data_IF_530658934660
#
_entry.id   IF_530658934660
#
_cell.length_a   1.000
_cell.length_b   1.000
_cell.length_c   1.000
_cell.angle_alpha   90.00
_cell.angle_beta   90.00
_cell.angle_gamma   90.00
#
_symmetry.space_group_name_H-M   'P 1'
#
loop_
_entity.id
_entity.type
_entity.pdbx_description
1 polymer ?
#
# COMPACT_ATOMS: atom_id res chain seq x y z
N UNK A 1 3.00 73.88 -10.06
CA UNK A 1 1.61 72.87 -10.11
C UNK A 1 1.41 72.03 -11.25
N UNK A 2 1.02 72.87 -12.45
CA UNK A 2 0.82 72.12 -13.52
C UNK A 2 1.84 70.77 -14.05
N UNK A 3 3.07 70.88 -13.73
CA UNK A 3 3.91 69.71 -14.25
C UNK A 3 3.76 68.59 -13.10
N UNK A 4 3.37 68.62 -11.97
CA UNK A 4 3.24 67.83 -10.85
C UNK A 4 1.87 67.04 -11.61
N UNK A 5 0.60 67.75 -11.50
CA UNK A 5 -0.39 67.42 -12.05
C UNK A 5 -0.18 66.21 -13.38
N UNK A 6 0.52 66.52 -14.37
CA UNK A 6 0.74 65.94 -15.53
C UNK A 6 1.84 64.60 -15.14
N UNK A 7 2.46 64.81 -14.54
CA UNK A 7 3.07 63.41 -13.77
C UNK A 7 2.21 62.02 -13.04
N UNK A 8 1.73 63.05 -12.26
CA UNK A 8 0.71 62.11 -11.46
C UNK A 8 -0.55 61.57 -12.25
N UNK A 9 -0.78 62.10 -13.40
CA UNK A 9 -1.78 61.95 -14.58
C UNK A 9 -1.18 60.49 -15.24
N UNK A 10 0.17 60.73 -15.43
CA UNK A 10 1.00 59.89 -16.25
C UNK A 10 1.51 58.29 -15.62
N UNK A 11 1.56 58.75 -14.41
CA UNK A 11 1.57 57.14 -13.51
C UNK A 11 0.39 56.85 -13.28
N UNK A 12 -0.65 57.38 -13.38
CA UNK A 12 -1.70 57.23 -13.08
C UNK A 12 -2.72 56.19 -14.86
N UNK A 13 -1.55 56.33 -15.50
CA UNK A 13 -2.32 55.94 -16.80
C UNK A 13 -1.49 54.71 -17.03
N UNK A 14 -0.35 54.30 -16.74
CA UNK A 14 0.37 53.44 -16.74
C UNK A 14 0.07 52.00 -15.48
N UNK A 15 -0.64 52.86 -14.40
CA UNK A 15 -1.27 51.74 -13.74
C UNK A 15 -2.25 50.77 -14.08
N UNK A 16 -3.14 51.32 -14.84
CA UNK A 16 -4.26 50.83 -15.31
C UNK A 16 -4.07 50.02 -16.83
N UNK A 17 -2.59 50.33 -17.65
CA UNK A 17 -2.43 49.09 -18.44
C UNK A 17 -1.76 47.44 -18.17
N UNK A 18 -1.63 47.62 -16.94
CA UNK A 18 -0.74 46.75 -16.45
C UNK A 18 -1.58 45.20 -16.20
N UNK A 19 -2.59 45.32 -16.03
CA UNK A 19 -3.78 44.28 -15.91
C UNK A 19 -4.00 43.24 -17.44
N UNK A 20 -3.15 42.76 -18.39
CA UNK A 20 -3.47 41.39 -19.00
C UNK A 20 -4.44 40.80 -18.16
N UNK A 21 -6.10 41.11 -18.67
CA UNK A 21 -6.61 40.30 -18.55
C UNK A 21 -6.74 38.72 -19.12
N UNK A 22 -6.11 37.84 -17.93
CA UNK A 22 -5.82 36.70 -18.75
C UNK A 22 -7.67 36.28 -18.75
N UNK A 23 -8.08 36.14 -20.38
CA UNK A 23 -9.40 35.88 -20.12
C UNK A 23 -9.52 33.91 -20.11
N UNK A 24 -9.34 33.75 -19.08
CA UNK A 24 -9.60 32.38 -18.04
C UNK A 24 -10.90 31.25 -19.12
N UNK A 25 -11.53 32.38 -19.72
CA UNK A 25 -12.80 31.48 -20.14
C UNK A 25 -12.19 30.63 -22.06
N UNK A 26 -10.92 31.10 -22.42
CA UNK A 26 -10.33 30.53 -23.00
C UNK A 26 -9.02 29.54 -22.96
N UNK A 27 -8.99 28.29 -23.66
CA UNK A 27 -7.94 27.72 -23.49
C UNK A 27 -6.66 27.97 -24.01
N UNK A 28 -6.07 27.83 -23.42
CA UNK A 28 -4.71 28.32 -22.65
C UNK A 28 -3.56 27.39 -23.06
N UNK A 29 -3.47 25.89 -22.81
CA UNK A 29 -2.36 24.88 -23.58
C UNK A 29 -3.53 23.57 -24.31
N UNK A 30 -2.61 23.00 -25.00
CA UNK A 30 -2.92 22.01 -25.77
C UNK A 30 -3.49 21.08 -24.81
N UNK A 31 -4.77 20.64 -25.61
CA UNK A 31 -4.97 19.64 -25.06
C UNK A 31 -4.74 18.16 -25.36
N UNK A 32 -3.90 17.57 -24.57
CA UNK A 32 -3.75 16.14 -24.86
C UNK A 32 -3.68 15.33 -24.01
N UNK A 33 -4.03 13.47 -24.23
CA UNK A 33 -4.31 12.61 -23.26
C UNK A 33 -3.13 12.32 -22.59
N UNK A 34 -3.00 12.15 -21.14
CA UNK A 34 -2.42 11.79 -20.38
C UNK A 34 -3.09 10.53 -19.78
N UNK A 35 -1.79 9.34 -19.68
CA UNK A 35 -2.20 8.54 -18.09
C UNK A 35 -1.49 9.20 -16.65
N UNK A 36 -2.41 8.97 -16.04
CA UNK A 36 -2.14 9.43 -15.00
C UNK A 36 -1.37 8.95 -14.01
N UNK A 37 -0.18 9.55 -14.00
CA UNK A 37 1.08 8.88 -13.39
C UNK A 37 2.75 9.92 -12.73
N UNK A 38 3.42 9.61 -12.00
CA UNK A 38 4.14 10.55 -11.23
C UNK A 38 5.09 10.93 -12.67
N UNK A 39 6.56 11.56 -12.09
CA UNK A 39 7.96 11.86 -13.09
C UNK A 39 8.13 10.36 -13.98
N UNK A 40 8.13 9.18 -13.33
CA UNK A 40 8.51 7.59 -13.12
C UNK A 40 7.77 7.00 -14.35
N UNK A 41 6.21 7.53 -14.38
CA UNK A 41 5.82 7.08 -15.67
C UNK A 41 4.49 5.86 -14.34
N UNK A 42 5.20 5.82 -13.08
CA UNK A 42 4.37 5.49 -11.39
C UNK A 42 3.21 5.72 -11.18
N UNK A 43 2.32 5.30 -11.13
CA UNK A 43 0.72 5.21 -10.63
C UNK A 43 0.70 4.57 -9.51
N UNK A 44 0.90 5.02 -8.06
CA UNK A 44 0.91 4.23 -6.81
C UNK A 44 0.14 4.60 -5.63
N UNK A 45 -1.05 5.00 -6.07
CA UNK A 45 -1.91 6.40 -5.47
C UNK A 45 -3.06 4.95 -4.96
N UNK A 46 -3.53 4.08 -5.04
CA UNK A 46 -4.25 2.88 -5.25
C UNK A 46 -3.83 2.14 -4.36
N UNK A 47 -4.76 1.29 -3.67
CA UNK A 47 -5.13 0.56 -2.68
C UNK A 47 -5.69 -0.57 -3.08
N UNK A 48 -5.80 -1.53 -3.16
CA UNK A 48 -6.98 -3.00 -3.28
C UNK A 48 -6.88 -3.35 -1.91
N UNK A 49 -8.12 -3.58 -1.61
CA UNK A 49 -8.61 -4.30 -0.08
C UNK A 49 -8.61 -5.76 -0.27
N UNK A 50 -8.22 -6.01 0.34
CA UNK A 50 -8.39 -8.02 0.23
C UNK A 50 -9.58 -8.43 0.95
N UNK A 51 -10.57 -8.48 0.13
CA UNK A 51 -11.93 -8.65 0.22
C UNK A 51 -12.55 -9.90 -0.53
N UNK A 52 -13.75 -10.94 0.13
CA UNK A 52 -14.43 -11.73 -0.63
C UNK A 52 -15.29 -10.55 -1.81
N UNK A 53 -14.63 -11.40 -2.85
CA UNK A 53 -14.94 -10.72 -4.49
C UNK A 53 -14.18 -9.59 -5.13
N UNK A 54 -12.77 -9.68 -3.87
CA UNK A 54 -12.15 -8.63 -4.91
C UNK A 54 -12.46 -7.10 -4.84
N UNK A 55 -11.57 -6.47 -5.76
CA UNK A 55 -11.44 -5.20 -5.59
C UNK A 55 -11.58 -4.28 -6.93
N UNK A 56 -11.83 -3.48 -6.96
CA UNK A 56 -11.27 -2.32 -8.29
C UNK A 56 -10.50 -1.22 -7.93
N UNK A 57 -9.52 -1.38 -9.48
CA UNK A 57 -8.52 0.10 -9.52
C UNK A 57 -8.99 0.40 -10.98
N UNK A 58 -8.34 1.87 -10.87
CA UNK A 58 -8.48 2.06 -11.93
C UNK A 58 -7.16 2.67 -12.88
N UNK A 59 -7.09 2.69 -13.82
CA UNK A 59 -6.39 3.19 -15.16
C UNK A 59 -6.73 4.74 -15.66
N UNK A 60 -5.83 5.44 -15.30
CA UNK A 60 -6.70 7.00 -14.95
C UNK A 60 -6.30 7.81 -16.33
N UNK A 61 -6.91 8.00 -17.59
CA UNK A 61 -6.79 9.28 -18.55
C UNK A 61 -7.32 10.03 -18.22
N UNK A 62 -6.56 11.20 -18.59
CA UNK A 62 -6.87 13.01 -18.27
C UNK A 62 -6.69 13.58 -19.41
N UNK A 63 -7.17 14.65 -20.16
CA UNK A 63 -6.83 15.44 -21.02
C UNK A 63 -6.62 16.46 -20.16
N UNK A 64 -5.60 16.84 -20.83
CA UNK A 64 -4.56 18.32 -20.45
C UNK A 64 -5.62 19.86 -20.75
N UNK A 65 -5.01 21.13 -20.40
CA UNK A 65 -5.98 22.09 -21.08
C UNK A 65 -6.61 23.13 -19.67
N UNK A 66 -7.22 24.07 -19.52
CA UNK A 66 -7.57 25.34 -18.46
C UNK A 66 -9.02 24.80 -18.91
N UNK A 67 -9.74 24.12 -20.08
CA UNK A 67 -10.99 23.91 -19.97
C UNK A 67 -11.00 22.33 -20.29
N UNK A 68 -12.49 22.07 -19.46
CA UNK A 68 -13.03 20.76 -20.05
C UNK A 68 -13.15 20.69 -21.78
N UNK A 69 -13.13 19.27 -22.01
CA UNK A 69 -13.85 18.87 -23.84
C UNK A 69 -14.99 18.88 -23.77
N UNK A 70 -15.14 20.03 -25.13
CA UNK A 70 -16.81 20.26 -25.65
C UNK A 70 -17.00 18.91 -26.01
N UNK A 71 -16.80 17.79 -27.14
CA UNK A 71 -17.01 16.79 -27.52
C UNK A 71 -16.24 15.67 -26.81
N UNK A 72 -17.02 14.28 -27.10
CA UNK A 72 -16.24 13.17 -26.45
C UNK A 72 -14.76 13.02 -27.09
N UNK A 73 -14.08 12.40 -25.90
CA UNK A 73 -12.35 12.21 -26.81
C UNK A 73 -12.22 10.80 -26.22
N UNK A 74 -12.48 9.73 -27.68
CA UNK A 74 -11.89 8.33 -27.34
C UNK A 74 -10.58 8.02 -27.19
N UNK A 75 -10.21 7.62 -26.02
CA UNK A 75 -8.72 7.17 -25.75
C UNK A 75 -9.08 5.12 -25.38
N UNK A 76 -8.29 5.08 -26.64
CA UNK A 76 -7.83 3.18 -26.03
C UNK A 76 -6.28 3.38 -25.87
N UNK A 77 -6.68 2.21 -24.71
CA UNK A 77 -5.40 1.59 -24.49
C UNK A 77 -4.80 0.28 -24.58
N UNK A 78 -3.36 0.22 -25.08
CA UNK A 78 -2.92 -1.33 -25.31
C UNK A 78 -1.64 -1.74 -24.26
N UNK A 79 -1.54 -3.06 -24.15
CA UNK A 79 -0.82 -3.60 -22.97
C UNK A 79 0.52 -3.35 -23.59
N UNK A 80 1.65 -2.99 -22.38
CA UNK A 80 2.95 -2.78 -22.72
C UNK A 80 4.27 -3.52 -22.38
N UNK A 81 4.98 -3.58 -22.15
CA UNK A 81 6.52 -4.26 -21.86
C UNK A 81 7.64 -3.64 -21.52
N UNK A 82 7.58 -2.74 -22.01
CA UNK A 82 8.65 -1.99 -22.07
C UNK A 82 9.47 -1.64 -20.60
N UNK A 83 8.19 -0.56 -19.78
CA UNK A 83 8.14 0.10 -18.28
C UNK A 83 8.81 -0.40 -17.60
N UNK A 84 8.35 -1.73 -17.13
CA UNK A 84 9.02 -2.78 -16.25
C UNK A 84 10.50 -3.22 -16.13
N UNK A 85 10.99 -3.40 -17.18
CA UNK A 85 12.28 -3.55 -17.51
C UNK A 85 13.32 -2.07 -16.57
N UNK A 86 13.00 -0.77 -17.32
CA UNK A 86 13.51 0.14 -17.60
C UNK A 86 13.39 0.45 -15.82
N UNK A 87 12.27 0.28 -15.01
CA UNK A 87 11.91 0.38 -13.54
C UNK A 87 12.48 -0.39 -12.80
N UNK A 88 12.94 -1.73 -13.22
CA UNK A 88 13.28 -2.95 -12.69
C UNK A 88 15.29 -2.03 -12.20
N UNK A 89 15.96 -1.75 -13.50
CA UNK A 89 17.37 -1.31 -13.89
C UNK A 89 17.45 -0.05 -12.96
N UNK A 90 16.07 1.05 -13.07
CA UNK A 90 16.79 1.93 -12.57
C UNK A 90 16.75 2.04 -10.83
N UNK A 91 16.17 0.99 -9.93
CA UNK A 91 15.63 0.76 -8.52
C UNK A 91 16.66 -0.13 -8.42
N UNK A 92 16.69 -1.16 -9.13
CA UNK A 92 17.38 -2.55 -8.18
C UNK A 92 18.75 -3.14 -9.18
N UNK A 93 18.90 -2.36 -10.03
CA UNK A 93 20.11 -2.55 -10.86
C UNK A 93 20.54 -4.22 -11.19
N UNK A 94 21.46 -4.93 -10.79
CA UNK A 94 21.78 -6.14 -10.91
C UNK A 94 21.29 -7.45 -9.67
N UNK A 95 20.24 -6.74 -8.20
CA UNK A 95 19.80 -7.60 -7.69
C UNK A 95 18.23 -7.89 -7.92
N UNK A 96 18.39 -9.22 -8.98
CA UNK A 96 17.14 -9.66 -9.62
C UNK A 96 16.39 -10.21 -8.20
N UNK A 97 16.58 -10.70 -6.95
CA UNK A 97 15.55 -11.01 -5.97
C UNK A 97 14.64 -9.80 -5.69
N UNK A 98 14.94 -8.85 -6.39
CA UNK A 98 13.90 -7.79 -5.73
C UNK A 98 13.22 -7.13 -6.78
N UNK A 99 13.36 -7.76 -7.86
CA UNK A 99 12.89 -6.88 -9.50
C UNK A 99 11.59 -7.20 -9.57
N UNK A 100 10.70 -6.08 -9.68
CA UNK A 100 9.17 -6.06 -9.88
C UNK A 100 8.78 -6.70 -11.14
N UNK A 101 7.58 -7.21 -10.82
CA UNK A 101 7.41 -8.28 -11.61
C UNK A 101 5.41 -7.71 -12.30
N UNK A 102 5.39 -8.44 -13.07
CA UNK A 102 3.71 -8.38 -13.60
C UNK A 102 2.88 -9.29 -12.65
N UNK A 103 1.49 -8.22 -12.34
CA UNK A 103 0.37 -9.01 -11.97
C UNK A 103 0.23 -10.40 -12.18
N UNK A 104 0.33 -11.87 -11.90
CA UNK A 104 -0.28 -12.44 -12.52
C UNK A 104 -2.01 -12.67 -13.51
N UNK A 105 -1.85 -13.08 -14.60
CA UNK A 105 -2.89 -12.98 -15.27
C UNK A 105 -4.88 -13.06 -14.50
N UNK A 106 -4.61 -14.57 -13.83
CA UNK A 106 -5.49 -15.19 -13.02
C UNK A 106 -5.93 -13.63 -11.84
N UNK A 107 -5.47 -12.63 -11.72
CA UNK A 107 -5.18 -12.05 -10.29
C UNK A 107 -6.05 -10.32 -11.10
N UNK A 108 -6.31 -10.52 -12.65
CA UNK A 108 -7.14 -9.18 -12.92
C UNK A 108 -7.92 -9.35 -14.06
N UNK A 109 -9.10 -8.81 -14.01
CA UNK A 109 -9.71 -8.56 -14.88
C UNK A 109 -9.80 -7.11 -15.80
N UNK A 110 -9.65 -6.93 -17.21
CA UNK A 110 -9.82 -5.42 -17.93
C UNK A 110 -10.11 -5.29 -18.62
N UNK A 111 -12.18 -5.42 -18.73
CA UNK A 111 -13.34 -5.13 -19.19
C UNK A 111 -13.25 -4.47 -20.43
N UNK A 112 -12.39 -3.45 -20.85
CA UNK A 112 -12.40 -2.58 -21.62
C UNK A 112 -10.99 -1.86 -21.81
N UNK A 113 -10.53 -1.80 -23.24
CA UNK A 113 -9.57 -1.15 -23.61
C UNK A 113 -9.56 0.39 -24.17
N UNK A 114 -11.03 0.73 -24.04
CA UNK A 114 -11.54 1.80 -24.88
C UNK A 114 -12.52 2.72 -23.94
N UNK A 115 -12.34 4.01 -23.48
CA UNK A 115 -13.44 4.64 -23.35
C UNK A 115 -13.50 6.16 -23.27
N UNK A 116 -14.23 6.81 -23.71
CA UNK A 116 -14.62 8.18 -23.72
C UNK A 116 -14.61 9.45 -22.63
N UNK A 117 -13.19 10.15 -22.62
CA UNK A 117 -14.10 11.09 -22.29
C UNK A 117 -15.26 12.30 -22.30
N UNK A 118 -15.94 12.04 -21.71
CA UNK A 118 -17.48 12.96 -22.04
C UNK A 118 -17.21 14.19 -21.98
N UNK A 119 -18.25 14.83 -22.60
CA UNK A 119 -17.56 16.04 -23.22
C UNK A 119 -18.49 16.79 -21.22
N UNK A 120 -17.46 17.96 -21.13
CA UNK A 120 -17.93 18.43 -19.87
C UNK A 120 -16.94 17.86 -18.86
N UNK A 121 -16.26 16.83 -19.17
CA UNK A 121 -15.24 15.62 -18.18
C UNK A 121 -13.56 16.27 -18.77
N UNK A 122 -12.84 15.92 -17.88
CA UNK A 122 -10.94 16.10 -18.02
C UNK A 122 -10.52 14.56 -17.86
N UNK A 123 -11.50 13.65 -17.96
CA UNK A 123 -10.64 12.21 -17.27
C UNK A 123 -11.78 11.12 -17.78
N UNK A 124 -11.64 10.09 -18.24
CA UNK A 124 -11.94 8.96 -18.71
C UNK A 124 -10.87 7.56 -17.05
N UNK A 125 -11.92 6.95 -16.32
CA UNK A 125 -11.48 5.74 -15.77
C UNK A 125 -11.37 4.31 -16.13
N UNK A 126 -10.16 4.00 -16.24
CA UNK A 126 -10.66 2.56 -17.00
C UNK A 126 -10.66 1.44 -15.88
N UNK A 127 -11.41 0.77 -15.26
CA UNK A 127 -11.62 -0.29 -14.34
C UNK A 127 -10.82 -1.18 -14.54
N UNK A 128 -9.89 -1.85 -13.45
CA UNK A 128 -9.12 -2.88 -13.24
C UNK A 128 -9.81 -3.73 -12.32
N UNK A 129 -10.89 -5.20 -12.56
CA UNK A 129 -10.99 -5.61 -11.40
C UNK A 129 -10.22 -6.78 -10.72
N UNK A 130 -9.46 -6.59 -9.07
CA UNK A 130 -8.74 -7.59 -8.84
C UNK A 130 -9.23 -8.43 -8.53
N UNK A 131 -8.75 -9.43 -8.15
CA UNK A 131 -8.91 -11.16 -7.67
C UNK A 131 -7.74 -11.74 -7.34
N UNK A 132 -8.50 -12.85 -5.94
CA UNK A 132 -7.04 -13.67 -5.98
C UNK A 132 -5.87 -13.23 -5.16
N UNK A 133 -6.07 -11.57 -4.83
CA UNK A 133 -4.85 -11.05 -4.57
C UNK A 133 -3.59 -11.53 -3.39
N UNK A 134 -4.51 -13.06 -2.64
CA UNK A 134 -4.27 -13.75 -1.36
C UNK A 134 -2.93 -14.68 -1.94
N UNK A 135 -2.97 -14.93 -3.20
CA UNK A 135 -2.04 -15.44 -3.90
C UNK A 135 -0.88 -15.00 -4.50
N UNK A 136 -0.82 -13.54 -4.16
CA UNK A 136 0.42 -13.21 -4.60
C UNK A 136 1.22 -12.62 -3.16
N UNK A 137 2.17 -12.37 -3.20
CA UNK A 137 3.25 -12.78 -2.09
C UNK A 137 3.76 -11.09 -1.93
N UNK A 138 3.46 -10.70 -0.37
CA UNK A 138 3.53 -9.60 -0.46
C UNK A 138 4.86 -9.11 0.03
N UNK A 139 5.74 -9.69 -0.47
CA UNK A 139 7.55 -9.29 -0.61
C UNK A 139 7.28 -8.87 -1.64
N UNK A 140 6.77 -8.96 -3.04
CA UNK A 140 7.47 -8.22 -4.18
C UNK A 140 6.19 -7.64 -4.43
N UNK A 141 7.04 -6.79 -5.52
CA UNK A 141 6.08 -5.64 -6.26
C UNK A 141 5.56 -6.10 -7.27
N UNK A 142 3.96 -5.91 -7.59
CA UNK A 142 3.19 -5.90 -8.58
C UNK A 142 3.11 -4.65 -9.39
N UNK A 143 3.07 -4.70 -10.58
CA UNK A 143 2.99 -3.86 -11.96
C UNK A 143 1.52 -4.52 -12.65
N UNK A 144 1.13 -3.67 -13.31
CA UNK A 144 0.22 -3.81 -14.60
C UNK A 144 0.76 -2.36 -15.67
N UNK A 145 0.78 -3.17 -16.54
CA UNK A 145 1.75 -2.26 -17.66
C UNK A 145 0.85 -1.53 -18.75
N UNK A 146 0.74 -0.53 -18.89
CA UNK A 146 -0.92 0.16 -20.10
C UNK A 146 0.31 1.20 -20.99
N UNK A 147 0.21 1.19 -21.97
CA UNK A 147 0.29 2.57 -23.15
C UNK A 147 -0.97 3.23 -24.18
N UNK A 148 -1.27 4.45 -24.00
CA UNK A 148 -2.13 5.02 -24.77
C UNK A 148 -1.79 4.35 -26.28
N UNK A 149 -2.96 3.83 -27.47
CA UNK A 149 -2.68 3.87 -28.11
C UNK A 149 -2.65 5.01 -29.27
N UNK A 150 -1.46 5.61 -29.46
CA UNK A 150 -1.46 6.78 -30.51
C UNK A 150 -1.87 6.57 -31.51
N UNK A 151 -2.15 5.56 -32.50
CA UNK A 151 -3.04 5.51 -33.62
C UNK A 151 -4.36 5.78 -33.87
N UNK A 152 -4.80 5.40 -32.59
CA UNK A 152 -6.35 5.78 -32.77
C UNK A 152 -6.94 6.55 -31.03
N UNK A 153 -5.65 7.03 -30.83
CA UNK A 153 -5.76 8.48 -29.55
C UNK A 153 -4.75 9.40 -30.32
N UNK A 154 -5.16 10.38 -31.35
CA UNK A 154 -3.14 11.08 -31.90
C UNK A 154 -3.38 12.04 -31.42
N UNK A 155 -3.92 12.78 -30.09
CA UNK A 155 -3.42 13.90 -29.34
C UNK A 155 -3.27 13.44 -27.70
N UNK A 156 -2.38 11.99 -28.05
CA UNK A 156 -1.84 11.65 -26.46
C UNK A 156 -0.66 12.59 -26.62
N UNK A 157 -0.11 12.83 -24.70
CA UNK A 157 1.17 13.56 -24.47
C UNK A 157 2.25 12.41 -24.81
N UNK A 158 3.36 12.29 -25.21
CA UNK A 158 4.63 11.18 -26.08
C UNK A 158 5.63 11.06 -24.41
N UNK A 159 5.22 11.91 -23.78
CA UNK A 159 5.91 11.94 -22.22
C UNK A 159 5.20 10.95 -21.24
N UNK A 160 3.80 11.22 -21.48
CA UNK A 160 2.72 10.62 -20.16
C UNK A 160 1.52 9.53 -21.34
N UNK A 161 2.33 8.92 -22.55
CA UNK A 161 1.57 7.64 -22.54
C UNK A 161 1.54 6.62 -22.16
N UNK A 162 2.32 6.36 -21.05
CA UNK A 162 2.10 5.02 -20.57
C UNK A 162 2.02 5.05 -18.78
N UNK A 163 1.89 3.83 -18.66
CA UNK A 163 2.22 3.82 -17.23
C UNK A 163 1.96 2.56 -16.29
N UNK A 164 2.79 2.06 -15.16
CA UNK A 164 3.01 1.72 -14.77
C UNK A 164 2.12 1.38 -13.45
N UNK A 165 0.84 1.05 -13.42
CA UNK A 165 0.01 0.81 -12.31
C UNK A 165 0.91 -0.02 -11.12
N UNK A 166 0.92 0.18 -9.89
CA UNK A 166 1.50 -0.48 -9.06
C UNK A 166 0.51 -1.30 -8.14
N UNK A 167 0.44 -2.48 -7.54
CA UNK A 167 -0.84 -3.02 -6.92
C UNK A 167 -0.30 -2.88 -5.73
N UNK A 168 -0.62 -1.95 -4.68
CA UNK A 168 -0.90 -2.32 -3.41
C UNK A 168 -1.43 -3.21 -2.89
N UNK A 169 -1.84 -3.91 -1.45
CA UNK A 169 -2.78 -4.70 -1.31
C UNK A 169 -2.77 -4.45 0.11
N UNK A 170 -3.91 -4.09 0.73
CA UNK A 170 -4.18 -3.91 2.56
C UNK A 170 -5.81 -5.10 2.85
N UNK A 171 -5.63 -4.67 4.14
CA UNK A 171 -6.67 -5.81 4.84
C UNK A 171 -7.14 -4.50 6.39
N UNK A 172 -7.88 -5.06 7.10
CA UNK A 172 -8.11 -4.00 8.09
C UNK A 172 -6.76 -3.76 9.41
N UNK A 173 -5.77 -4.73 8.83
CA UNK A 173 -4.44 -4.67 10.13
C UNK A 173 -3.21 -4.33 9.54
N UNK A 174 -3.01 -4.39 8.06
CA UNK A 174 -1.80 -3.91 7.74
C UNK A 174 -1.88 -3.80 6.09
N UNK A 175 -1.52 -2.54 5.67
CA UNK A 175 -0.97 -2.01 4.28
C UNK A 175 0.33 -2.27 3.64
N UNK A 176 0.07 -2.48 2.44
CA UNK A 176 1.54 -2.91 1.57
C UNK A 176 1.89 -1.49 0.99
N UNK A 177 0.94 -0.78 0.81
CA UNK A 177 1.45 0.82 0.56
C UNK A 177 1.97 2.01 1.82
N UNK A 178 1.63 2.05 2.87
CA UNK A 178 1.90 2.49 4.17
C UNK A 178 2.76 1.45 4.42
N UNK A 179 3.99 0.97 4.55
CA UNK A 179 4.44 0.00 5.87
C UNK A 179 3.81 -0.11 6.98
N UNK A 180 3.12 -1.00 7.53
CA UNK A 180 2.59 -1.29 9.38
C UNK A 180 3.30 -1.89 9.71
N UNK A 181 3.79 -0.96 11.35
CA UNK A 181 4.71 -1.72 12.18
C UNK A 181 4.09 -1.84 13.31
N UNK A 182 4.08 -2.98 14.06
CA UNK A 182 3.47 -3.30 15.27
C UNK A 182 4.49 -3.16 16.17
N UNK A 183 4.65 -2.65 17.35
CA UNK A 183 5.33 -2.24 18.47
C UNK A 183 5.34 -3.29 19.33
N UNK A 184 6.28 -4.10 19.88
CA UNK A 184 6.74 -5.05 21.10
C UNK A 184 6.53 -4.38 22.10
N UNK A 185 5.38 -4.92 22.91
CA UNK A 185 5.39 -4.22 24.44
C UNK A 185 5.05 -5.39 25.19
N UNK A 186 5.97 -5.49 26.24
CA UNK A 186 5.62 -6.34 27.48
C UNK A 186 5.77 -7.97 26.83
N UNK A 187 6.98 -8.28 26.12
CA UNK A 187 7.27 -9.35 25.17
C UNK A 187 8.33 -9.74 25.36
N UNK A 188 8.58 -11.12 25.37
CA UNK A 188 9.37 -12.20 25.95
C UNK A 188 9.61 -13.41 25.11
N UNK A 189 10.89 -13.83 24.54
CA UNK A 189 11.30 -15.29 24.04
C UNK A 189 12.50 -15.64 24.51
N UNK A 190 11.77 -17.18 24.98
CA UNK A 190 12.86 -17.85 25.44
C UNK A 190 13.28 -18.82 24.87
N UNK A 191 14.81 -18.85 24.79
CA UNK A 191 15.57 -19.60 24.07
C UNK A 191 16.16 -20.80 24.89
N UNK A 192 15.96 -21.99 24.60
CA UNK A 192 16.51 -23.00 25.47
C UNK A 192 17.57 -23.28 24.85
N UNK A 193 18.49 -23.94 26.31
CA UNK A 193 19.82 -24.20 25.33
C UNK A 193 20.16 -25.42 26.18
N UNK A 194 20.99 -26.36 25.32
CA UNK A 194 21.12 -28.02 25.35
C UNK A 194 21.70 -28.13 26.88
N UNK A 195 22.49 -27.07 27.42
CA UNK A 195 22.69 -27.29 29.28
C UNK A 195 21.81 -27.44 30.19
N UNK A 196 20.13 -27.02 29.54
CA UNK A 196 19.24 -26.90 30.64
C UNK A 196 18.67 -25.55 31.00
N UNK A 197 20.02 -24.32 30.45
CA UNK A 197 19.80 -23.04 31.01
C UNK A 197 18.89 -22.22 29.89
N UNK A 198 17.84 -21.30 30.40
CA UNK A 198 17.25 -20.27 28.91
C UNK A 198 17.46 -19.45 29.22
N UNK A 199 18.05 -18.52 27.83
CA UNK A 199 18.27 -17.09 27.70
C UNK A 199 16.26 -16.57 27.42
N UNK A 200 16.60 -15.95 27.92
CA UNK A 200 15.46 -14.51 28.00
C UNK A 200 15.26 -13.35 27.43
N UNK A 201 14.76 -13.37 26.19
CA UNK A 201 15.26 -11.63 25.11
C UNK A 201 13.91 -11.40 24.95
N UNK A 202 14.19 -9.78 25.16
CA UNK A 202 12.93 -9.04 25.47
C UNK A 202 13.01 -7.90 24.09
N UNK A 203 12.21 -8.65 22.99
CA UNK A 203 12.27 -7.86 21.89
C UNK A 203 11.76 -6.27 21.87
N UNK A 204 12.18 -5.13 21.72
CA UNK A 204 11.66 -3.98 21.84
C UNK A 204 11.68 -3.42 20.34
N UNK A 205 12.10 -3.58 19.49
CA UNK A 205 11.99 -3.01 18.08
C UNK A 205 10.26 -3.35 17.85
N UNK A 206 10.24 -3.08 16.48
CA UNK A 206 8.73 -3.08 15.73
C UNK A 206 8.79 -4.31 14.82
N UNK A 207 7.52 -4.81 14.72
CA UNK A 207 7.77 -6.31 13.88
C UNK A 207 6.85 -5.37 12.56
N UNK A 208 7.17 -5.09 11.54
CA UNK A 208 6.59 -5.06 10.07
C UNK A 208 5.33 -6.37 9.59
N UNK A 209 4.29 -5.64 9.61
CA UNK A 209 3.07 -6.92 9.14
C UNK A 209 2.57 -6.45 7.90
N UNK A 210 2.53 -7.54 7.15
CA UNK A 210 2.03 -7.81 5.79
C UNK A 210 0.74 -8.33 6.11
N UNK A 211 -0.58 -7.77 4.96
CA UNK A 211 -1.80 -8.17 4.38
C UNK A 211 -1.48 -9.55 3.98
N UNK A 212 -1.76 -10.74 4.20
CA UNK A 212 -2.24 -12.21 3.13
C UNK A 212 -3.47 -12.01 2.65
N UNK A 213 -4.20 -11.98 3.26
CA UNK A 213 -5.99 -12.48 2.78
C UNK A 213 -6.47 -11.04 3.82
N UNK A 214 -8.18 -10.93 3.27
CA UNK A 214 -8.97 -10.04 4.37
C UNK A 214 -8.95 -10.55 5.76
N UNK A 215 -8.39 -11.90 6.50
CA UNK A 215 -8.27 -11.62 8.04
C UNK A 215 -7.27 -12.23 8.10
N UNK A 216 -5.97 -12.47 7.75
CA UNK A 216 -4.92 -12.42 8.13
C UNK A 216 -3.83 -11.80 7.68
N UNK A 217 -3.10 -11.70 8.58
CA UNK A 217 -1.81 -10.77 8.07
C UNK A 217 -0.10 -11.58 8.31
N UNK A 218 1.10 -11.73 8.14
CA UNK A 218 2.36 -12.23 7.81
C UNK A 218 3.82 -11.64 9.01
N UNK A 219 4.05 -12.00 9.67
CA UNK A 219 4.98 -11.15 10.00
C UNK A 219 6.25 -12.53 10.77
N UNK A 220 7.03 -11.83 11.61
CA UNK A 220 8.31 -12.64 11.53
C UNK A 220 7.95 -13.26 13.05
N UNK A 221 8.80 -14.35 13.54
CA UNK A 221 8.33 -14.85 14.64
C UNK A 221 9.42 -14.48 15.63
N UNK A 222 8.88 -14.12 16.65
CA UNK A 222 9.37 -14.27 18.12
C UNK A 222 9.89 -12.65 17.76
N UNK A 223 11.64 -12.59 17.80
CA UNK A 223 12.98 -11.98 17.74
C UNK A 223 13.57 -12.02 16.58
N UNK A 224 13.13 -12.74 15.75
CA UNK A 224 13.70 -12.30 14.03
C UNK A 224 13.55 -11.56 13.28
N UNK A 225 14.67 -10.99 12.36
CA UNK A 225 14.50 -10.30 11.84
C UNK A 225 15.92 -10.77 10.71
N UNK A 226 15.89 -9.44 9.69
CA UNK A 226 16.70 -9.84 8.47
C UNK A 226 17.36 -8.34 8.03
N UNK A 227 18.51 -8.24 8.03
CA UNK A 227 19.31 -6.99 7.76
C UNK A 227 19.66 -6.78 6.23
N UNK A 228 19.99 -8.11 5.62
CA UNK A 228 20.55 -8.09 4.28
C UNK A 228 18.81 -8.57 3.28
N UNK A 229 18.48 -7.74 2.26
CA UNK A 229 16.99 -7.99 1.53
C UNK A 229 18.01 -8.60 0.03
N UNK A 230 18.95 -9.48 -0.17
CA UNK A 230 19.36 -10.21 -0.77
C UNK A 230 18.84 -11.92 -0.09
N UNK A 231 19.13 -12.08 1.10
CA UNK A 231 18.93 -13.40 1.44
C UNK A 231 17.56 -13.42 2.21
N UNK A 232 16.54 -11.96 2.09
CA UNK A 232 15.21 -11.77 3.29
C UNK A 232 14.60 -13.03 2.71
N UNK A 233 14.22 -13.37 1.66
CA UNK A 233 13.23 -14.33 0.92
C UNK A 233 13.61 -15.45 2.06
N UNK A 234 14.67 -15.98 1.37
CA UNK A 234 14.66 -17.59 2.49
C UNK A 234 14.61 -16.84 4.28
N UNK A 235 15.38 -15.73 4.84
CA UNK A 235 15.33 -15.77 6.11
C UNK A 235 13.72 -15.59 6.57
N UNK A 236 12.81 -15.19 5.60
CA UNK A 236 11.06 -14.47 6.27
C UNK A 236 10.24 -15.80 5.66
N UNK A 237 10.79 -16.83 4.55
CA UNK A 237 10.26 -18.18 4.76
C UNK A 237 10.44 -19.08 5.69
N UNK A 238 11.58 -19.09 6.31
CA UNK A 238 12.05 -19.84 7.38
C UNK A 238 11.59 -19.17 8.80
N UNK A 239 11.23 -17.79 9.02
CA UNK A 239 10.88 -17.39 10.10
C UNK A 239 10.34 -16.52 10.74
N UNK A 240 8.89 -16.76 9.67
CA UNK A 240 7.33 -16.18 9.45
C UNK A 240 6.41 -17.05 9.76
N UNK A 241 5.32 -16.30 10.90
CA UNK A 241 4.46 -16.79 11.22
C UNK A 241 3.22 -15.79 10.04
N UNK A 242 1.89 -16.61 10.23
CA UNK A 242 0.52 -15.79 10.05
C UNK A 242 -0.19 -16.09 11.18
N UNK A 243 -0.98 -14.92 11.33
CA UNK A 243 -1.92 -14.68 12.31
C UNK A 243 -3.17 -14.83 11.52
N UNK A 244 -4.08 -15.54 11.89
CA UNK A 244 -5.02 -15.71 11.01
C UNK A 244 -6.09 -15.26 12.31
N UNK A 245 -6.99 -14.27 12.16
CA UNK A 245 -8.46 -13.71 12.64
C UNK A 245 -9.60 -14.28 12.64
N UNK A 246 -10.04 -15.14 13.57
CA UNK A 246 -11.49 -16.01 13.51
C UNK A 246 -12.64 -14.94 13.89
N UNK A 247 -13.58 -15.98 14.61
CA UNK A 247 -15.28 -15.13 15.01
C UNK A 247 -14.49 -14.26 16.07
N UNK A 248 -15.24 -13.31 16.23
CA UNK A 248 -15.53 -12.32 17.46
C UNK A 248 -16.24 -12.84 18.91
N UNK A 249 -15.37 -12.79 20.09
CA UNK A 249 -15.36 -13.21 20.99
C UNK A 249 -16.67 -12.66 21.70
N UNK A 250 -17.22 -13.43 22.16
CA UNK A 250 -18.81 -13.14 22.74
C UNK A 250 -18.61 -12.34 23.68
N UNK A 251 -17.78 -12.63 24.90
CA UNK A 251 -17.75 -12.05 25.63
C UNK A 251 -16.79 -10.62 25.93
N UNK A 252 -16.51 -10.03 24.11
CA UNK A 252 -15.66 -9.27 24.09
C UNK A 252 -15.77 -8.55 22.71
N UNK A 253 -16.50 -7.60 21.97
CA UNK A 253 -16.86 -7.62 20.95
C UNK A 253 -15.69 -6.72 20.13
N UNK A 254 -14.73 -6.50 21.07
CA UNK A 254 -13.39 -5.50 20.46
C UNK A 254 -12.46 -6.43 19.90
N UNK A 255 -12.27 -7.89 20.22
CA UNK A 255 -12.10 -9.13 20.45
C UNK A 255 -12.11 -9.88 19.48
N UNK A 256 -11.02 -10.67 18.89
CA UNK A 256 -11.25 -11.87 18.17
C UNK A 256 -10.36 -13.10 18.65
N UNK A 257 -10.67 -14.15 18.14
CA UNK A 257 -10.12 -14.96 18.27
C UNK A 257 -8.51 -15.45 17.74
N UNK A 258 -8.14 -15.55 17.65
CA UNK A 258 -6.44 -15.13 16.57
C UNK A 258 -5.71 -16.94 16.58
N UNK A 259 -5.64 -17.60 15.32
CA UNK A 259 -5.01 -18.56 14.84
C UNK A 259 -3.49 -18.55 14.29
N UNK A 260 -2.54 -19.18 15.27
CA UNK A 260 -1.05 -18.66 15.10
C UNK A 260 -0.45 -19.90 14.00
N UNK A 261 -0.11 -19.92 12.61
CA UNK A 261 0.27 -20.91 11.58
C UNK A 261 1.21 -20.27 11.18
N UNK A 262 2.12 -21.65 10.62
CA UNK A 262 3.53 -21.49 9.51
C UNK A 262 2.98 -20.69 8.59
N UNK A 263 4.00 -20.05 7.99
CA UNK A 263 4.07 -19.11 6.58
C UNK A 263 4.33 -19.80 5.69
N UNK A 264 5.77 -20.52 5.67
CA UNK A 264 6.37 -21.64 4.78
C UNK A 264 7.22 -22.76 5.28
N UNK A 265 8.18 -22.58 6.11
CA UNK A 265 9.15 -23.69 6.07
C UNK A 265 9.38 -23.44 7.51
N UNK A 266 8.87 -22.79 8.67
CA UNK A 266 8.68 -22.94 9.83
C UNK A 266 7.95 -23.67 11.03
N UNK A 267 8.21 -24.31 11.66
CA UNK A 267 7.69 -24.81 12.81
C UNK A 267 7.29 -24.42 14.10
N UNK A 268 5.56 -24.05 13.90
CA UNK A 268 5.13 -23.54 14.88
C UNK A 268 3.92 -24.06 15.72
N UNK A 269 3.89 -24.09 16.69
CA UNK A 269 2.95 -24.48 17.73
C UNK A 269 2.24 -23.87 18.71
N UNK A 270 1.13 -23.30 18.36
CA UNK A 270 0.49 -22.32 18.99
C UNK A 270 0.13 -23.13 20.75
N UNK A 271 0.55 -22.06 21.61
CA UNK A 271 0.14 -22.46 23.30
C UNK A 271 -1.15 -22.38 23.86
N UNK A 272 -1.82 -23.14 24.84
CA UNK A 272 -2.34 -22.48 25.77
C UNK A 272 -2.51 -21.25 26.27
N UNK A 273 -3.33 -20.40 26.17
CA UNK A 273 -3.42 -18.55 26.45
C UNK A 273 -2.49 -19.28 28.52
N UNK A 274 -1.91 -17.93 28.40
CA UNK A 274 -1.41 -17.09 29.54
C UNK A 274 -1.61 -15.99 29.87
N UNK A 275 -2.17 -15.52 30.97
CA UNK A 275 -2.32 -14.30 31.83
C UNK A 275 -2.80 -13.49 30.14
N UNK A 276 -2.12 -12.58 30.10
CA UNK A 276 -1.92 -11.02 28.96
C UNK A 276 -1.98 -11.73 27.91
N UNK A 277 -1.40 -13.00 27.54
CA UNK A 277 -1.00 -13.47 26.17
C UNK A 277 -1.96 -14.88 25.68
N UNK A 278 -3.21 -14.11 25.35
CA UNK A 278 -4.27 -15.39 25.44
C UNK A 278 -4.70 -15.82 23.44
N UNK A 279 -3.85 -15.52 22.82
CA UNK A 279 -4.20 -15.50 21.34
C UNK A 279 -5.03 -15.43 20.99
N UNK A 280 -5.10 -13.81 21.06
CA UNK A 280 -6.26 -12.89 20.77
C UNK A 280 -5.78 -11.44 20.05
N UNK A 281 -6.28 -11.40 19.34
CA UNK A 281 -6.43 -9.50 18.15
C UNK A 281 -7.73 -8.91 19.26
N UNK A 282 -7.29 -7.84 19.93
CA UNK A 282 -8.18 -6.90 20.30
C UNK A 282 -8.00 -5.47 19.88
N UNK A 283 -9.16 -4.65 19.85
CA UNK A 283 -9.23 -3.69 19.45
C UNK A 283 -9.26 -2.59 20.62
N UNK A 284 -7.73 -2.22 21.31
CA UNK A 284 -7.68 -1.74 22.38
C UNK A 284 -8.12 0.15 22.53
N UNK A 285 -8.65 0.33 23.20
CA UNK A 285 -8.69 1.89 23.36
C UNK A 285 -8.49 2.25 24.79
N UNK A 286 -7.38 2.95 24.92
CA UNK A 286 -6.51 3.59 26.13
C UNK A 286 -7.50 5.10 26.47
N UNK A 287 -8.41 5.32 27.36
CA UNK A 287 -9.15 6.72 27.47
C UNK A 287 -8.12 7.72 28.85
N UNK A 288 -7.42 8.80 28.49
CA UNK A 288 -6.27 9.05 29.08
C UNK A 288 -8.14 10.27 30.53
N UNK A 289 -6.88 10.91 31.05
CA UNK A 289 -8.07 11.50 32.44
C UNK A 289 -8.66 12.77 31.66
N UNK A 290 -7.90 13.62 30.13
CA UNK A 290 -8.24 14.78 29.93
C UNK A 290 -9.92 14.20 28.99
N UNK A 291 -9.95 13.11 29.14
CA UNK A 291 -10.80 12.58 27.92
C UNK A 291 -10.78 12.07 26.58
N UNK A 292 -9.33 12.20 25.89
CA UNK A 292 -8.60 11.69 24.51
C UNK A 292 -9.15 10.29 24.51
N UNK A 293 -8.92 9.39 23.48
CA UNK A 293 -9.06 8.26 23.48
C UNK A 293 -8.14 8.00 22.43
N UNK A 294 -7.39 6.83 22.70
CA UNK A 294 -5.74 6.13 22.12
C UNK A 294 -6.59 5.25 21.63
N UNK A 295 -6.41 4.31 20.08
CA UNK A 295 -6.57 3.64 19.52
C UNK A 295 -5.42 2.80 19.47
N UNK A 296 -5.71 1.13 19.46
CA UNK A 296 -4.66 0.49 19.27
C UNK A 296 -5.04 -1.02 18.77
N UNK A 297 -4.47 -1.43 17.58
CA UNK A 297 -4.98 -2.58 16.97
C UNK A 297 -3.68 -3.70 17.86
N UNK A 298 -4.09 -4.34 18.75
CA UNK A 298 -3.30 -5.17 19.51
C UNK A 298 -3.07 -7.29 19.00
N UNK A 299 -2.59 -7.34 18.92
CA UNK A 299 -2.33 -8.77 18.85
C UNK A 299 -1.47 -9.16 20.44
N UNK A 300 -2.22 -10.39 20.83
CA UNK A 300 -1.69 -11.38 21.88
C UNK A 300 -1.18 -12.39 21.68
N UNK A 301 -0.25 -13.04 21.60
CA UNK A 301 0.35 -14.13 21.43
C UNK A 301 0.98 -14.92 22.28
N UNK A 302 0.99 -16.20 22.51
CA UNK A 302 1.57 -17.52 23.05
C UNK A 302 1.66 -18.35 22.46
N UNK A 303 2.90 -18.77 21.99
CA UNK A 303 3.43 -19.96 20.94
C UNK A 303 4.57 -20.15 21.06
N UNK A 304 5.28 -21.23 20.70
CA UNK A 304 6.67 -21.62 20.51
C UNK A 304 6.67 -21.99 18.92
N UNK A 305 8.20 -21.80 18.48
CA UNK A 305 8.37 -22.22 17.15
C UNK A 305 9.68 -22.65 17.21
N UNK A 306 10.12 -23.12 16.22
CA UNK A 306 11.64 -23.40 15.47
C UNK A 306 12.14 -23.17 13.71
N UNK A 307 13.31 -23.03 13.74
CA UNK A 307 13.37 -22.55 12.31
C UNK A 307 14.25 -24.13 11.73
N UNK A 308 14.24 -24.72 12.47
CA UNK A 308 14.68 -26.17 11.69
C UNK A 308 14.03 -27.42 12.67
N UNK A 309 13.79 -28.41 12.23
CA UNK A 309 13.77 -29.30 12.77
C UNK A 309 14.56 -29.75 14.18
N UNK A 310 15.99 -29.72 13.98
CA UNK A 310 16.88 -30.07 14.74
C UNK A 310 16.64 -28.99 16.09
N UNK A 311 16.27 -27.65 15.89
CA UNK A 311 16.43 -26.71 16.64
C UNK A 311 15.73 -27.17 17.82
N UNK A 312 15.91 -26.59 19.54
CA UNK A 312 14.74 -26.77 20.36
C UNK A 312 14.14 -25.17 20.29
N UNK A 313 12.57 -25.68 20.82
CA UNK A 313 12.20 -24.51 20.30
C UNK A 313 11.81 -23.49 21.05
N UNK A 314 11.71 -22.33 20.99
CA UNK A 314 11.87 -20.71 21.40
C UNK A 314 10.30 -20.73 21.54
N UNK A 315 10.26 -20.64 23.02
CA UNK A 315 8.98 -20.00 23.37
C UNK A 315 8.74 -18.48 22.93
N UNK A 316 7.77 -17.93 23.00
CA UNK A 316 6.86 -16.46 22.86
C UNK A 316 5.65 -15.98 23.56
N UNK A 317 6.23 -15.07 24.39
CA UNK A 317 5.21 -14.58 25.10
C UNK A 317 4.93 -12.96 24.03
N UNK A 318 4.22 -12.95 23.54
CA UNK A 318 4.13 -11.36 22.93
C UNK A 318 2.65 -10.53 22.77
N UNK A 319 3.37 -9.26 22.93
CA UNK A 319 1.66 -8.60 22.44
C UNK A 319 2.77 -7.44 21.86
N UNK A 320 2.26 -7.17 20.25
CA UNK A 320 2.34 -6.04 19.59
C UNK A 320 1.27 -5.52 19.10
N UNK A 321 1.51 -3.42 19.20
CA UNK A 321 0.51 -2.63 19.24
C UNK A 321 1.07 -1.87 18.19
N UNK A 322 -0.08 -2.30 17.04
CA UNK A 322 -0.46 -0.26 16.21
C UNK A 322 -1.30 0.41 16.95
N UNK A 323 -0.54 1.83 17.25
CA UNK A 323 -1.72 3.05 17.05
C UNK A 323 -2.28 3.82 15.55
N UNK A 324 -3.54 3.46 15.70
CA UNK A 324 -4.29 4.32 14.65
C UNK A 324 -5.32 5.24 15.02
N UNK A 325 -5.61 5.80 13.84
CA UNK A 325 -6.66 7.16 14.00
C UNK A 325 -8.24 6.51 13.24
N UNK A 326 -8.86 6.35 14.65
CA UNK A 326 -10.69 5.63 13.22
C UNK A 326 -10.84 6.90 12.50
N UNK A 327 -10.83 8.48 12.69
CA UNK A 327 -10.86 8.88 12.47
C UNK A 327 -10.25 9.53 10.76
N UNK A 328 -9.28 8.61 10.05
CA UNK A 328 -8.69 8.38 8.86
C UNK A 328 -8.94 6.99 8.02
N UNK A 329 -8.66 5.92 9.29
CA UNK A 329 -9.06 4.36 9.10
C UNK A 329 -10.73 4.05 8.55
N UNK A 330 -11.54 4.84 8.46
CA UNK A 330 -13.25 4.72 8.25
C UNK A 330 -13.50 3.39 9.04
N UNK A 331 -13.85 3.68 10.66
CA UNK A 331 -14.44 2.53 11.70
C UNK A 331 -15.67 2.90 11.28
#
# INVERSE_FOLDING_TARGET
MKKILTIILCSALVVISGCDNYDFAQEQFRKEVNLLSNSSLVYDRQVAELQQGGDTLFVVASLSGSQATDEPVTVVLQHSDTLLRAYNKSNFDINKARFAKYLPEECYEFPTMEMNISAGSSKAMFPVYLKNLEKISPDSIYFLEYKIDSLRTPDCNPKKRHVLLRIHKENYYASTQTATYYNYTSSTVIIPNPDGYSEVRRPTNSNRVFPISENSVRLMAGDENFTDYTTALDIINKGSIILEMGAQLPENPLAKELTILPYQSIDVVQLTPIGEYDNTYLLNVIRTPDGRSTYYKEFRLHYKYRLKSTDLYREVNAKLRYQFNPRVENL
#
